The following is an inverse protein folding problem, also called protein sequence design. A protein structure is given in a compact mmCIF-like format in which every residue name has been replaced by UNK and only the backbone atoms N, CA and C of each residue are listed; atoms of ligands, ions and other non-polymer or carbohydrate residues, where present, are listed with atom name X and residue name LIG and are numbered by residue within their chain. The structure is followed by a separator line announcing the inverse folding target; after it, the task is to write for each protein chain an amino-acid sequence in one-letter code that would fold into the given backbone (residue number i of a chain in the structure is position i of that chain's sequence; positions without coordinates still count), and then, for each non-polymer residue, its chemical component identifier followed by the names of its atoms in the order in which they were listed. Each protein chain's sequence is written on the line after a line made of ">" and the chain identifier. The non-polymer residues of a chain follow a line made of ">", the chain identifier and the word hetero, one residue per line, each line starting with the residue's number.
data_IF_531763294937
#
_entry.id   IF_531763294937
#
_cell.length_a   1.000
_cell.length_b   1.000
_cell.length_c   1.000
_cell.angle_alpha   90.00
_cell.angle_beta   90.00
_cell.angle_gamma   90.00
#
_symmetry.space_group_name_H-M   'P 1'
#
loop_
_entity.id
_entity.type
_entity.pdbx_description
1 polymer ?
#
# COMPACT_ATOMS: atom_id res chain seq x y z
N UNK A 1 9.83 -4.34 -5.20
CA UNK A 1 9.93 -2.94 -5.00
C UNK A 1 10.85 -2.37 -3.63
N UNK A 2 11.28 -1.70 -3.47
CA UNK A 2 12.29 -0.52 -2.65
C UNK A 2 11.49 -0.84 -1.24
N UNK A 3 12.11 -0.99 -0.58
CA UNK A 3 11.80 -0.42 1.06
C UNK A 3 12.54 0.28 1.94
N UNK A 4 12.02 1.12 2.98
CA UNK A 4 12.49 1.89 4.01
C UNK A 4 11.70 2.03 5.15
N UNK A 5 11.58 1.90 5.99
CA UNK A 5 11.07 2.25 7.20
C UNK A 5 11.31 3.52 8.15
N UNK A 6 10.34 4.29 8.51
CA UNK A 6 10.56 5.33 9.17
C UNK A 6 9.85 4.92 10.82
N UNK A 7 10.40 5.78 11.81
CA UNK A 7 9.07 5.77 13.13
C UNK A 7 9.30 7.33 13.77
N UNK A 8 8.62 7.26 14.95
CA UNK A 8 8.74 7.89 15.70
C UNK A 8 9.94 8.29 16.51
N UNK A 9 11.31 8.03 16.39
CA UNK A 9 12.28 7.99 16.83
C UNK A 9 12.48 6.96 18.02
N UNK A 10 11.19 6.07 18.19
CA UNK A 10 11.62 4.79 18.84
C UNK A 10 12.92 4.39 18.72
N UNK A 11 13.71 2.94 19.12
CA UNK A 11 14.49 2.25 19.04
C UNK A 11 14.34 1.45 17.66
N UNK A 12 14.67 1.93 16.25
CA UNK A 12 14.77 1.73 15.14
C UNK A 12 15.56 0.87 14.73
N UNK A 13 16.63 0.41 15.18
CA UNK A 13 17.39 -0.63 14.90
C UNK A 13 16.52 -1.85 15.59
N UNK A 14 15.94 -2.03 16.87
CA UNK A 14 15.46 -3.19 17.41
C UNK A 14 13.98 -3.12 17.15
N UNK A 15 13.28 -2.24 16.12
CA UNK A 15 12.12 -2.82 15.62
C UNK A 15 12.68 -3.40 13.97
N UNK A 16 13.82 -2.80 13.23
CA UNK A 16 14.20 -3.60 12.74
C UNK A 16 14.45 -4.87 12.47
N UNK A 17 14.94 -5.61 13.71
CA UNK A 17 15.55 -6.86 14.22
C UNK A 17 13.73 -7.51 14.26
N UNK A 18 13.01 -6.32 14.88
CA UNK A 18 11.44 -7.69 14.97
C UNK A 18 11.03 -7.41 13.84
N UNK A 19 11.02 -6.61 12.53
CA UNK A 19 10.46 -6.95 11.60
C UNK A 19 11.13 -8.26 10.54
N UNK A 20 12.51 -8.45 10.95
CA UNK A 20 13.22 -9.12 10.42
C UNK A 20 12.79 -11.01 10.81
N UNK A 21 12.47 -10.59 11.90
CA UNK A 21 12.19 -12.46 12.52
C UNK A 21 10.81 -12.27 12.29
N UNK A 22 9.70 -11.26 11.98
CA UNK A 22 8.60 -11.36 11.64
C UNK A 22 8.75 -11.87 9.68
N UNK A 23 9.29 -10.85 9.34
CA UNK A 23 9.44 -12.02 7.48
C UNK A 23 10.04 -13.19 7.61
N UNK A 24 11.44 -13.51 8.49
CA UNK A 24 11.39 -14.65 8.12
C UNK A 24 10.60 -15.84 8.42
N UNK A 25 9.67 -15.76 9.34
CA UNK A 25 8.51 -16.41 9.56
C UNK A 25 7.56 -17.03 8.74
N UNK A 26 7.52 -15.76 7.77
CA UNK A 26 6.90 -15.71 6.49
C UNK A 26 6.82 -16.38 5.27
N UNK A 27 6.30 -16.72 4.21
CA UNK A 27 6.30 -17.74 3.30
C UNK A 27 6.57 -16.23 2.35
N UNK A 28 6.94 -16.24 1.33
CA UNK A 28 7.82 -15.60 0.18
C UNK A 28 6.89 -15.67 -0.89
N UNK A 29 5.50 -15.05 -0.88
CA UNK A 29 4.62 -15.55 -1.64
C UNK A 29 3.74 -14.39 -2.43
N UNK A 30 4.65 -13.16 -2.36
CA UNK A 30 4.18 -11.89 -3.14
C UNK A 30 5.54 -11.26 -2.63
N UNK A 31 5.44 -10.17 -4.01
CA UNK A 31 6.89 -8.97 -4.12
C UNK A 31 7.57 -8.48 -3.30
N UNK A 32 5.64 -8.21 -2.70
CA UNK A 32 6.35 -7.13 -1.32
C UNK A 32 7.01 -8.02 -0.21
N UNK A 33 6.32 -9.22 0.75
CA UNK A 33 7.14 -9.92 1.44
C UNK A 33 8.83 -10.61 0.93
N UNK A 34 9.08 -10.21 -0.02
CA UNK A 34 10.12 -11.12 -0.94
C UNK A 34 11.21 -9.72 -0.77
N UNK A 35 10.55 -8.61 -0.86
CA UNK A 35 11.73 -7.18 -0.71
C UNK A 35 12.07 -7.05 0.74
N UNK A 36 11.20 -7.18 1.15
CA UNK A 36 10.78 -7.07 2.95
C UNK A 36 12.05 -8.23 3.48
N UNK A 37 11.74 -9.39 2.83
CA UNK A 37 12.84 -10.18 3.24
C UNK A 37 14.46 -9.96 2.63
N UNK A 38 14.70 -9.36 1.79
CA UNK A 38 15.63 -9.00 1.49
C UNK A 38 16.68 -7.61 2.39
N UNK A 39 15.57 -6.86 2.51
CA UNK A 39 15.96 -5.71 3.38
C UNK A 39 16.05 -5.92 4.69
N UNK A 40 15.05 -6.68 5.29
CA UNK A 40 15.13 -7.02 7.04
C UNK A 40 15.76 -8.19 7.45
N UNK A 41 17.19 -8.40 6.76
CA UNK A 41 18.07 -9.39 7.37
C UNK A 41 18.19 -9.64 8.88
N UNK A 42 18.10 -10.89 9.72
CA UNK A 42 18.71 -10.67 11.36
C UNK A 42 19.03 -12.14 11.12
N UNK A 43 19.97 -12.58 11.98
CA UNK A 43 20.64 -13.16 12.60
C UNK A 43 19.95 -13.74 13.74
N UNK A 44 18.53 -12.81 14.31
CA UNK A 44 18.15 -13.53 15.58
C UNK A 44 17.54 -15.07 14.54
N UNK A 45 17.26 -15.97 16.02
CA UNK A 45 16.92 -17.24 15.97
C UNK A 45 15.22 -17.22 16.28
N UNK A 46 14.70 -16.47 16.94
CA UNK A 46 13.33 -16.51 17.20
C UNK A 46 12.71 -17.06 16.97
N UNK A 47 11.77 -17.96 17.59
CA UNK A 47 11.10 -19.28 17.00
C UNK A 47 9.29 -18.82 17.22
N UNK A 48 8.59 -18.57 16.34
CA UNK A 48 7.13 -18.24 16.40
C UNK A 48 6.56 -19.45 16.72
N UNK A 49 5.76 -19.31 17.73
CA UNK A 49 4.23 -19.85 18.14
C UNK A 49 3.19 -20.22 17.08
N UNK A 50 2.96 -19.17 16.20
CA UNK A 50 2.02 -19.18 15.40
C UNK A 50 2.59 -17.98 14.12
N UNK A 51 1.41 -18.40 13.23
CA UNK A 51 1.46 -17.10 12.17
C UNK A 51 0.00 -17.48 11.38
N UNK A 52 0.13 -16.22 11.10
CA UNK A 52 -1.20 -15.76 10.04
C UNK A 52 -0.77 -15.11 8.70
N UNK A 53 -0.96 -15.88 7.68
CA UNK A 53 -0.66 -15.10 6.25
C UNK A 53 -1.49 -13.77 5.53
N UNK A 54 -0.72 -13.31 5.00
CA UNK A 54 -1.84 -12.25 4.50
C UNK A 54 -2.93 -12.22 3.94
N UNK A 55 -4.27 -11.85 4.16
CA UNK A 55 -5.54 -12.09 3.75
C UNK A 55 -5.80 -10.80 2.91
N UNK A 56 -6.15 -10.99 1.81
CA UNK A 56 -7.29 -9.69 0.60
C UNK A 56 -7.98 -8.81 1.58
N UNK A 57 -8.87 -10.10 1.90
CA UNK A 57 -10.18 -9.67 3.15
C UNK A 57 -9.97 -8.52 4.31
N UNK A 58 -9.02 -9.48 5.51
CA UNK A 58 -8.67 -8.67 6.27
C UNK A 58 -7.49 -8.00 6.11
N UNK A 59 -6.37 -7.79 5.31
CA UNK A 59 -5.72 -6.61 5.02
C UNK A 59 -4.12 -6.86 6.00
N UNK A 60 -4.00 -7.61 6.92
CA UNK A 60 -2.63 -7.40 7.67
C UNK A 60 -2.33 -9.29 7.35
N UNK A 61 -1.18 -9.70 8.11
CA UNK A 61 -0.62 -10.92 8.82
C UNK A 61 0.23 -10.31 9.98
N UNK A 62 0.00 -11.58 11.04
CA UNK A 62 0.38 -11.76 11.96
C UNK A 62 1.43 -12.92 12.30
N UNK A 63 2.37 -12.71 12.95
CA UNK A 63 3.41 -13.58 13.91
C UNK A 63 3.29 -13.54 15.15
N UNK A 64 2.85 -14.70 16.24
CA UNK A 64 2.90 -14.93 17.15
C UNK A 64 4.15 -15.77 17.38
N UNK A 65 4.88 -14.49 18.59
CA UNK A 65 6.46 -14.94 19.30
C UNK A 65 5.68 -15.47 21.17
N UNK A 66 6.96 -16.20 21.77
CA UNK A 66 6.26 -16.63 23.35
C UNK A 66 5.64 -16.01 23.77
N UNK A 67 6.72 -14.03 23.69
CA UNK A 67 6.50 -12.84 24.71
C UNK A 67 5.27 -11.96 23.86
N UNK A 68 4.87 -11.98 22.44
CA UNK A 68 4.24 -11.27 21.66
C UNK A 68 3.71 -10.94 20.31
N UNK A 69 3.00 -10.73 19.95
CA UNK A 69 1.92 -10.80 18.63
C UNK A 69 2.23 -9.60 18.24
N UNK A 70 2.87 -9.78 16.53
CA UNK A 70 3.29 -8.25 16.04
C UNK A 70 2.20 -8.86 14.65
N UNK A 71 1.50 -7.32 13.79
CA UNK A 71 0.77 -7.32 13.32
C UNK A 71 1.46 -6.56 11.94
N UNK A 72 1.56 -6.81 10.90
CA UNK A 72 1.68 -6.21 9.76
C UNK A 72 0.63 -6.13 8.57
N UNK A 73 0.32 -4.87 8.31
CA UNK A 73 -0.79 -4.79 7.48
C UNK A 73 -1.08 -2.97 6.80
N UNK A 74 -2.27 -3.09 6.29
CA UNK A 74 -2.69 -1.57 5.60
C UNK A 74 -3.07 -0.53 6.73
N UNK A 75 -2.93 0.46 6.66
CA UNK A 75 -3.04 1.51 7.87
C UNK A 75 -4.39 1.42 8.56
N UNK A 76 -5.41 1.32 7.81
CA UNK A 76 -7.06 1.50 7.90
C UNK A 76 -7.27 0.66 8.49
N UNK A 77 -6.81 -0.47 8.73
CA UNK A 77 -6.69 -2.05 9.15
C UNK A 77 -6.21 -1.81 10.50
N UNK A 78 -4.77 -1.87 10.55
CA UNK A 78 -4.09 -1.91 11.91
C UNK A 78 -4.16 -0.65 12.77
N UNK A 79 -4.86 0.72 12.52
CA UNK A 79 -4.80 1.97 13.16
C UNK A 79 -6.21 1.99 13.39
N UNK A 80 -7.50 1.48 12.88
CA UNK A 80 -8.90 1.30 13.03
C UNK A 80 -9.60 2.64 13.28
N UNK A 81 -9.81 2.39 15.35
CA UNK A 81 -10.66 4.00 15.22
C UNK A 81 -9.32 5.24 16.19
N UNK A 82 -8.03 4.74 16.21
CA UNK A 82 -6.74 5.80 16.00
C UNK A 82 -6.08 6.15 14.93
N UNK A 83 -6.83 5.66 13.73
CA UNK A 83 -6.66 6.49 12.35
C UNK A 83 -6.77 7.36 12.62
N UNK A 84 -7.02 8.19 12.98
CA UNK A 84 -7.51 9.71 12.69
C UNK A 84 -6.17 10.43 13.32
N UNK A 85 -5.39 9.94 14.42
CA UNK A 85 -3.99 10.35 15.23
C UNK A 85 -3.06 10.36 14.24
N UNK A 86 -3.11 9.23 13.38
CA UNK A 86 -1.83 9.16 12.64
C UNK A 86 -2.22 9.38 11.23
N UNK A 87 -3.69 9.82 10.72
CA UNK A 87 -3.89 10.22 9.46
C UNK A 87 -2.62 11.34 8.88
N UNK A 88 -2.31 12.48 9.32
CA UNK A 88 -1.46 13.26 8.74
C UNK A 88 -0.06 12.69 8.50
N UNK A 89 0.36 12.03 9.57
CA UNK A 89 1.71 10.68 8.89
C UNK A 89 1.30 10.15 7.49
N UNK A 90 0.63 8.99 8.04
CA UNK A 90 0.26 8.24 6.74
C UNK A 90 0.11 8.92 5.25
N UNK A 91 -0.84 9.85 5.13
CA UNK A 91 -1.34 10.95 4.05
C UNK A 91 0.51 11.71 3.67
N UNK A 92 1.39 12.19 4.89
CA UNK A 92 2.11 12.73 4.63
C UNK A 92 3.20 11.68 3.33
N UNK A 93 3.12 10.52 3.86
CA UNK A 93 4.14 9.48 2.85
C UNK A 93 3.41 8.79 1.64
N UNK A 94 2.06 8.47 1.70
CA UNK A 94 1.02 8.21 0.66
C UNK A 94 0.83 9.51 -0.44
N UNK A 95 0.90 10.75 0.39
CA UNK A 95 1.14 11.70 -0.85
C UNK A 95 2.36 11.44 -1.70
N UNK A 96 3.40 11.40 -1.56
CA UNK A 96 4.60 11.43 -2.01
C UNK A 96 4.98 9.67 -2.84
N UNK A 97 3.76 8.78 -3.01
CA UNK A 97 3.69 7.92 -4.33
C UNK A 97 4.46 6.52 -3.13
N UNK A 98 4.66 6.62 -1.52
CA UNK A 98 4.47 5.33 -1.13
C UNK A 98 3.53 4.40 -0.91
N UNK A 99 3.43 3.27 -0.92
CA UNK A 99 2.57 2.37 -0.39
C UNK A 99 2.92 2.16 0.88
N UNK A 100 2.02 2.30 1.80
CA UNK A 100 2.87 2.51 3.56
C UNK A 100 2.37 1.20 4.28
N UNK A 101 2.99 0.28 4.59
CA UNK A 101 2.21 -0.60 5.53
C UNK A 101 2.49 -0.21 7.21
N UNK A 102 1.86 -0.49 7.97
CA UNK A 102 2.01 -0.65 9.94
C UNK A 102 2.46 -1.53 10.11
N UNK A 103 3.67 -1.71 10.92
CA UNK A 103 3.97 -2.53 11.60
C UNK A 103 3.77 -2.47 13.00
N UNK A 104 3.13 -3.52 13.67
CA UNK A 104 2.69 -2.41 15.38
C UNK A 104 2.86 -4.19 16.37
N UNK A 105 3.11 -3.92 17.34
CA UNK A 105 2.46 -4.93 18.46
C UNK A 105 0.87 -4.68 19.13
N UNK A 106 0.59 -6.11 19.07
CA UNK A 106 -0.59 -6.64 19.40
C UNK A 106 -0.81 -6.30 20.92
N UNK A 107 -2.17 -5.47 21.77
CA UNK A 107 -2.03 -5.67 23.05
C UNK A 107 -2.88 -6.63 23.45
N UNK A 108 -2.99 -8.14 23.41
CA UNK A 108 -4.19 -8.42 23.73
C UNK A 108 -3.68 -9.88 23.42
N UNK A 109 -4.32 -11.04 23.86
CA UNK A 109 -4.62 -12.52 23.22
C UNK A 109 -4.94 -12.65 21.70
N UNK A 110 -4.42 -12.74 20.98
CA UNK A 110 -4.40 -12.55 18.95
C UNK A 110 -5.14 -14.29 19.10
N UNK A 111 -6.09 -13.66 18.61
CA UNK A 111 -7.22 -15.07 18.07
C UNK A 111 -7.76 -14.68 17.17
N UNK A 112 -6.63 -14.79 15.47
CA UNK A 112 -6.74 -14.16 14.02
C UNK A 112 -7.62 -13.61 13.88
N UNK A 113 -8.40 -12.60 14.72
CA UNK A 113 -8.97 -10.97 14.54
C UNK A 113 -8.21 -9.94 14.98
N UNK A 114 -8.32 -9.13 14.81
CA UNK A 114 -8.15 -8.19 15.29
C UNK A 114 -8.90 -7.35 16.40
N UNK A 115 -8.96 -8.08 17.93
CA UNK A 115 -9.85 -7.41 18.41
C UNK A 115 -9.57 -5.87 19.70
N UNK A 116 -8.47 -6.36 20.19
CA UNK A 116 -7.50 -5.37 21.04
C UNK A 116 -6.89 -4.49 19.40
N UNK A 117 -5.99 -3.79 20.58
CA UNK A 117 -4.97 -2.20 20.07
C UNK A 117 -4.12 -2.95 19.35
N UNK A 118 -3.73 -2.29 18.49
CA UNK A 118 -2.18 -2.42 17.94
C UNK A 118 -1.10 -1.34 18.32
N UNK A 119 0.17 -1.10 18.83
CA UNK A 119 0.39 -0.03 19.14
C UNK A 119 1.33 -0.60 18.19
N UNK A 120 1.28 1.10 17.17
CA UNK A 120 2.27 1.48 16.10
C UNK A 120 3.93 1.49 16.86
N UNK A 121 4.89 0.71 16.16
CA UNK A 121 6.07 0.48 16.18
C UNK A 121 7.36 1.09 15.12
N UNK A 122 6.36 0.97 13.57
CA UNK A 122 7.35 1.65 12.40
C UNK A 122 6.63 1.89 11.56
N UNK A 123 6.38 2.54 10.28
CA UNK A 123 6.03 2.67 8.83
C UNK A 123 6.55 2.23 8.21
N UNK A 124 6.40 0.73 7.46
CA UNK A 124 7.31 0.51 6.01
C UNK A 124 6.55 1.02 4.96
N UNK A 125 7.41 2.01 4.77
CA UNK A 125 7.30 1.95 3.12
C UNK A 125 7.87 1.64 1.49
N UNK A 126 6.93 1.54 0.70
CA UNK A 126 7.01 0.52 -0.15
C UNK A 126 7.17 1.57 -1.54
N UNK A 127 7.12 1.41 -2.46
CA UNK A 127 7.96 2.35 -3.61
C UNK A 127 8.24 1.11 -5.32
N UNK A 128 7.84 1.03 -6.27
CA UNK A 128 8.11 0.70 -7.43
C UNK A 128 8.76 2.01 -8.41
N UNK A 129 10.07 1.63 -8.64
CA UNK A 129 10.78 2.77 -9.21
C UNK A 129 9.62 2.70 -11.06
N UNK A 130 9.59 3.68 -11.47
CA UNK A 130 8.91 4.10 -12.21
C UNK A 130 10.32 3.24 -13.67
N UNK A 131 9.18 2.22 -14.24
CA UNK A 131 10.45 1.81 -15.58
C UNK A 131 10.92 2.50 -16.36
N UNK A 132 12.32 3.00 -16.82
CA UNK A 132 13.07 3.83 -17.67
C UNK A 132 12.08 4.00 -18.82
N UNK A 133 11.57 3.12 -19.73
CA UNK A 133 10.92 2.95 -21.03
C UNK A 133 9.56 3.61 -20.76
N UNK A 134 9.01 4.05 -19.52
CA UNK A 134 7.75 4.34 -19.34
C UNK A 134 7.64 5.91 -19.82
N UNK A 135 8.25 6.51 -19.68
CA UNK A 135 8.31 7.89 -20.03
C UNK A 135 8.30 8.20 -21.73
N UNK A 136 9.39 7.67 -22.36
CA UNK A 136 9.28 7.29 -23.83
C UNK A 136 7.99 6.76 -24.57
N UNK A 137 7.91 5.78 -24.01
CA UNK A 137 6.37 5.39 -24.29
C UNK A 137 5.17 5.87 -24.23
N UNK A 138 5.09 6.98 -23.25
CA UNK A 138 4.17 7.64 -22.92
C UNK A 138 4.02 8.56 -23.82
N UNK A 139 5.33 9.50 -23.94
CA UNK A 139 5.06 10.31 -24.80
C UNK A 139 5.25 10.01 -26.58
N UNK A 140 5.62 9.08 -26.56
CA UNK A 140 4.95 8.18 -28.28
C UNK A 140 3.32 8.11 -28.57
N UNK A 141 2.96 7.75 -27.23
CA UNK A 141 1.32 8.02 -27.38
C UNK A 141 0.70 9.28 -27.53
N UNK A 142 1.50 10.17 -26.65
CA UNK A 142 0.67 11.40 -26.55
C UNK A 142 1.56 12.18 -28.09
N UNK A 143 2.54 11.64 -28.88
CA UNK A 143 2.44 12.30 -30.12
C UNK A 143 1.48 11.74 -31.30
N UNK A 144 0.85 10.58 -30.70
CA UNK A 144 -0.11 9.81 -32.00
C UNK A 144 -1.00 10.36 -31.51
N UNK A 145 -1.82 11.27 -30.64
CA UNK A 145 -2.91 11.61 -30.45
C UNK A 145 -3.40 10.69 -29.42
N UNK A 146 -3.39 9.59 -28.71
CA UNK A 146 -3.76 9.02 -28.05
C UNK A 146 -3.53 9.29 -26.43
N UNK A 147 -5.09 9.26 -26.10
CA UNK A 147 -5.15 9.60 -24.51
C UNK A 147 -5.22 8.50 -24.04
N UNK A 148 -4.29 8.55 -22.63
CA UNK A 148 -4.06 7.70 -21.26
C UNK A 148 -4.72 7.95 -20.68
N UNK A 149 -5.35 7.10 -20.12
CA UNK A 149 -5.81 6.61 -19.28
C UNK A 149 -5.67 5.81 -17.45
N UNK A 150 -5.32 6.29 -16.60
CA UNK A 150 -5.03 5.62 -15.52
C UNK A 150 -5.91 4.84 -14.62
N UNK A 151 -5.91 3.51 -14.45
CA UNK A 151 -7.20 3.44 -13.39
C UNK A 151 -6.63 2.19 -12.43
N UNK A 152 -6.39 2.39 -11.23
CA UNK A 152 -6.29 1.77 -9.96
C UNK A 152 -6.63 1.88 -8.96
N UNK A 153 -6.97 0.72 -7.91
CA UNK A 153 -7.29 0.57 -6.98
C UNK A 153 -6.74 1.53 -5.56
N UNK A 154 -5.84 1.88 -5.76
CA UNK A 154 -4.89 2.75 -5.05
C UNK A 154 -5.28 3.98 -4.72
N UNK A 155 -4.65 4.98 -3.79
CA UNK A 155 -5.45 6.12 -3.62
C UNK A 155 -5.04 7.28 -4.76
N UNK A 156 -6.21 7.62 -5.13
CA UNK A 156 -6.40 8.71 -6.56
C UNK A 156 -5.07 9.54 -6.67
N UNK A 157 -4.41 10.17 -5.21
CA UNK A 157 -3.35 11.48 -5.34
C UNK A 157 -1.86 10.69 -5.29
N UNK A 158 -1.80 9.53 -4.89
CA UNK A 158 -0.75 8.09 -4.99
C UNK A 158 -0.42 8.32 -6.41
N UNK A 159 -1.54 7.61 -6.95
CA UNK A 159 -1.76 7.70 -8.48
C UNK A 159 -1.40 8.78 -9.00
N UNK A 160 -1.95 9.59 -9.14
CA UNK A 160 -1.86 10.81 -10.08
C UNK A 160 -0.19 11.29 -9.64
N UNK A 161 0.71 10.99 -8.50
CA UNK A 161 2.23 11.61 -7.98
C UNK A 161 2.85 10.22 -9.17
N UNK A 162 2.45 9.47 -9.12
CA UNK A 162 3.00 8.39 -10.01
C UNK A 162 2.58 8.28 -11.93
N UNK A 163 1.73 8.83 -11.82
CA UNK A 163 1.22 9.16 -13.00
C UNK A 163 2.13 10.26 -13.79
N UNK A 164 2.08 11.44 -12.73
CA UNK A 164 2.59 12.35 -13.00
C UNK A 164 3.96 12.47 -13.59
N UNK A 165 4.75 11.56 -12.32
CA UNK A 165 6.64 11.30 -12.50
C UNK A 165 6.65 10.05 -14.06
N UNK A 166 5.61 9.44 -14.18
CA UNK A 166 6.17 8.84 -15.34
C UNK A 166 5.78 9.24 -16.16
N UNK A 167 5.48 10.54 -16.37
CA UNK A 167 5.36 11.49 -17.79
C UNK A 167 3.93 11.58 -18.97
N UNK A 168 2.87 11.22 -17.91
CA UNK A 168 1.41 11.12 -18.52
C UNK A 168 0.96 12.38 -18.34
N UNK A 169 0.40 12.65 -19.28
CA UNK A 169 -0.48 14.43 -19.85
C UNK A 169 -1.83 14.35 -19.13
N UNK A 170 -1.92 15.26 -18.35
CA UNK A 170 -3.21 15.55 -17.71
C UNK A 170 -3.30 14.56 -16.51
N UNK A 171 -2.11 13.83 -15.89
CA UNK A 171 -2.40 12.80 -14.78
C UNK A 171 -2.52 13.73 -13.60
N UNK A 172 -2.33 15.11 -13.22
CA UNK A 172 -3.41 16.08 -12.58
C UNK A 172 -4.26 15.77 -12.06
N UNK A 173 -5.26 16.08 -13.26
CA UNK A 173 -6.72 15.37 -12.97
C UNK A 173 -7.28 14.12 -12.42
N UNK A 174 -7.05 13.67 -11.48
CA UNK A 174 -7.99 12.53 -11.12
C UNK A 174 -9.18 13.17 -9.95
N UNK A 175 -9.49 11.48 -10.04
CA UNK A 175 -10.71 11.29 -9.36
C UNK A 175 -10.86 10.28 -8.43
N UNK A 176 -11.41 9.83 -7.47
CA UNK A 176 -11.68 9.05 -6.53
C UNK A 176 -13.24 8.47 -6.83
N UNK A 177 -12.90 6.94 -7.65
CA UNK A 177 -13.99 6.54 -8.07
C UNK A 177 -15.02 6.18 -7.21
N UNK A 178 -15.05 6.11 -5.89
CA UNK A 178 -15.99 5.72 -5.42
C UNK A 178 -17.13 6.42 -5.22
N UNK A 179 -16.91 8.54 -5.83
CA UNK A 179 -17.54 9.31 -5.85
C UNK A 179 -18.57 9.21 -6.79
N UNK A 180 -17.89 8.55 -8.24
CA UNK A 180 -18.92 7.95 -9.61
C UNK A 180 -19.93 6.72 -9.20
N UNK A 181 -21.05 7.35 -8.87
CA UNK A 181 -22.01 6.19 -8.11
C UNK A 181 -22.67 5.66 -9.44
N UNK A 182 -23.17 6.47 -10.60
CA UNK A 182 -23.86 6.10 -11.45
C UNK A 182 -23.18 5.62 -12.84
N UNK A 183 -23.56 5.65 -13.81
CA UNK A 183 -22.89 4.89 -15.56
C UNK A 183 -22.58 6.40 -15.74
N UNK A 184 -23.62 7.63 -15.43
CA UNK A 184 -23.54 8.94 -16.34
C UNK A 184 -22.82 9.54 -15.87
N UNK A 185 -22.20 9.59 -14.70
CA UNK A 185 -21.29 10.06 -14.12
C UNK A 185 -19.92 9.05 -14.48
N UNK A 186 -19.77 8.30 -14.35
CA UNK A 186 -18.31 7.35 -14.73
C UNK A 186 -18.28 8.00 -16.75
N UNK A 187 -19.14 7.91 -17.28
CA UNK A 187 -18.58 8.17 -18.41
C UNK A 187 -18.37 9.55 -18.79
N UNK A 188 -19.08 10.66 -17.84
CA UNK A 188 -18.76 11.80 -17.68
C UNK A 188 -17.27 12.04 -17.27
N UNK A 189 -16.94 11.47 -16.24
CA UNK A 189 -15.82 11.74 -15.45
C UNK A 189 -14.81 11.08 -16.26
N UNK A 190 -14.96 10.07 -17.57
CA UNK A 190 -13.94 9.24 -18.26
C UNK A 190 -13.08 10.64 -19.28
N UNK A 191 -14.41 11.74 -19.70
CA UNK A 191 -13.79 12.44 -20.59
C UNK A 191 -13.27 13.60 -19.81
N UNK A 192 -13.22 13.91 -18.51
CA UNK A 192 -12.60 14.87 -17.33
C UNK A 192 -11.44 14.48 -17.31
N UNK A 193 -11.33 13.42 -16.56
CA UNK A 193 -9.96 13.21 -15.53
C UNK A 193 -9.16 12.32 -16.61
N UNK A 194 -7.74 11.68 -15.87
CA UNK A 194 -6.84 11.49 -16.16
C UNK A 194 -6.81 10.52 -15.77
N UNK A 195 -6.89 10.15 -14.65
CA UNK A 195 -6.71 9.48 -12.97
C UNK A 195 -7.47 8.91 -12.49
N UNK A 196 -8.14 8.11 -12.21
CA UNK A 196 -8.78 6.90 -11.89
C UNK A 196 -8.11 6.11 -10.32
N UNK A 197 -8.65 6.64 -9.43
CA UNK A 197 -7.97 5.90 -8.22
C UNK A 197 -9.25 5.14 -6.92
N UNK A 198 -9.05 4.34 -6.29
CA UNK A 198 -10.05 3.25 -5.66
C UNK A 198 -11.51 2.61 -6.43
N UNK A 199 -11.02 2.69 -7.83
CA UNK A 199 -11.58 2.00 -8.62
C UNK A 199 -11.49 0.77 -8.32
N UNK A 200 -13.10 0.13 -8.23
CA UNK A 200 -13.35 -1.56 -7.97
C UNK A 200 -13.12 -2.34 -8.96
N UNK A 201 -13.34 -3.77 -9.17
CA UNK A 201 -13.50 -4.54 -9.94
C UNK A 201 -14.11 -4.82 -11.06
N UNK A 202 -15.78 -3.97 -10.59
CA UNK A 202 -16.67 -4.17 -11.48
C UNK A 202 -16.74 -2.86 -12.08
N UNK A 203 -16.40 -1.27 -11.65
CA UNK A 203 -15.75 -0.17 -12.00
C UNK A 203 -14.93 -0.57 -13.43
N UNK A 204 -13.72 -1.52 -13.07
CA UNK A 204 -12.99 -1.66 -13.75
C UNK A 204 -13.32 -2.53 -15.20
N UNK A 205 -14.25 -3.12 -14.94
CA UNK A 205 -15.07 -3.73 -16.32
C UNK A 205 -15.90 -2.96 -16.84
N UNK A 206 -16.38 -1.60 -16.19
CA UNK A 206 -17.08 -0.90 -17.04
C UNK A 206 -16.49 0.09 -17.87
N UNK A 207 -15.36 1.01 -17.48
CA UNK A 207 -15.01 1.40 -17.96
C UNK A 207 -13.75 0.63 -19.35
N UNK A 208 -13.49 -0.23 -19.11
CA UNK A 208 -12.67 -0.86 -20.55
C UNK A 208 -14.11 -1.46 -21.30
N UNK A 209 -15.52 -1.68 -21.19
CA UNK A 209 -16.40 -1.68 -21.97
C UNK A 209 -17.26 -0.23 -23.14
N UNK A 210 -16.59 0.41 -22.22
CA UNK A 210 -16.81 2.13 -22.96
C UNK A 210 -15.73 2.45 -24.15
N UNK A 211 -14.56 1.73 -24.57
CA UNK A 211 -14.57 1.80 -25.38
C UNK A 211 -14.50 1.33 -26.99
#
# INVERSE_FOLDING_TARGET
>A
PVVSIENDGTDLTNVEKLIGDFCRTMSADNDTMKAMKEFFVTNNQREAVSYTSFSSVEKFSSVTFPEATYILGAPEMILRDNYEMYQSEVEHYTSQGYRLLVFGKYLGEFQETLAAEVQPLGYILLWNPIRKEAKATFEYFAEQNVAIKVISGDNPLTVSNVAQAAGIIGAENYVDARTLTTMEAQTEALEKYTVFGRVTPEQKKQFRSEE
#
